data_IF_592482268219
#
_entry.id   IF_592482268219
#
_cell.length_a   1.000
_cell.length_b   1.000
_cell.length_c   1.000
_cell.angle_alpha   90.00
_cell.angle_beta   90.00
_cell.angle_gamma   90.00
#
_symmetry.space_group_name_H-M   'P 1'
#
loop_
_entity.id
_entity.type
_entity.pdbx_description
1 polymer ?
#
# COMPACT_ATOMS: atom_id res chain seq x y z
N UNK A 1 8.39 14.07 3.62
CA UNK A 1 8.77 12.61 4.21
C UNK A 1 6.97 11.41 3.58
N UNK A 2 7.87 10.15 3.68
CA UNK A 2 6.83 9.24 3.36
C UNK A 2 6.71 8.58 4.56
N UNK A 3 6.19 8.82 5.86
CA UNK A 3 6.26 7.20 6.88
C UNK A 3 6.00 6.24 7.13
N UNK A 4 6.55 5.67 7.37
CA UNK A 4 6.03 3.77 7.23
C UNK A 4 6.37 3.29 8.83
N UNK A 5 7.63 3.67 9.54
CA UNK A 5 7.83 3.05 11.07
C UNK A 5 8.08 4.33 11.43
N UNK A 6 7.43 4.46 12.85
CA UNK A 6 7.33 5.59 13.15
C UNK A 6 8.07 5.39 14.85
N UNK A 7 9.10 6.17 15.71
CA UNK A 7 8.75 6.12 17.00
C UNK A 7 8.52 7.87 17.62
N UNK A 8 7.47 7.73 17.85
CA UNK A 8 6.61 8.94 17.83
C UNK A 8 7.03 9.83 19.51
N UNK A 9 7.63 9.22 20.31
CA UNK A 9 7.79 8.97 21.58
C UNK A 9 9.47 8.94 22.17
N UNK A 10 10.34 8.86 21.22
CA UNK A 10 11.86 8.55 21.12
C UNK A 10 12.07 7.31 22.10
N UNK A 11 10.77 6.36 22.28
CA UNK A 11 11.45 5.39 23.11
C UNK A 11 12.05 4.37 22.76
N UNK A 12 12.30 4.12 21.84
CA UNK A 12 12.54 2.84 20.55
C UNK A 12 11.48 1.79 20.44
N UNK A 13 10.43 2.21 20.46
CA UNK A 13 9.38 1.23 20.18
C UNK A 13 8.39 1.80 19.05
N UNK A 14 8.85 1.18 18.04
CA UNK A 14 8.67 1.49 16.32
C UNK A 14 7.39 1.14 16.49
N UNK A 15 6.29 1.88 15.74
CA UNK A 15 5.33 0.96 15.30
C UNK A 15 5.11 1.16 13.50
N UNK A 16 4.60 0.52 12.79
CA UNK A 16 3.91 0.93 11.52
C UNK A 16 2.95 2.34 11.90
N UNK A 17 3.13 2.80 10.46
CA UNK A 17 2.62 4.24 10.56
C UNK A 17 0.57 4.06 10.87
N UNK A 18 0.23 3.17 10.17
CA UNK A 18 -1.14 2.72 9.91
C UNK A 18 -1.91 2.56 11.51
N UNK A 19 -0.76 1.53 12.42
CA UNK A 19 -0.90 1.17 13.74
C UNK A 19 -1.24 2.54 14.38
N UNK A 20 -0.82 3.62 14.48
CA UNK A 20 -0.38 4.41 15.61
C UNK A 20 -2.08 4.46 16.16
N UNK A 21 -2.28 5.00 17.27
CA UNK A 21 -3.24 5.60 18.32
C UNK A 21 -3.54 7.23 17.99
N UNK A 22 -4.49 7.60 18.01
CA UNK A 22 -5.18 8.81 17.96
C UNK A 22 -4.79 10.02 18.67
N UNK A 23 -4.02 9.44 19.88
CA UNK A 23 -2.68 10.32 20.59
C UNK A 23 -1.63 10.34 19.89
N UNK A 24 -1.23 9.43 19.45
CA UNK A 24 -0.05 9.34 18.97
C UNK A 24 0.51 9.89 17.68
N UNK A 25 -1.02 10.35 16.79
CA UNK A 25 -1.06 10.91 15.39
C UNK A 25 -0.54 12.19 16.02
N UNK A 26 -1.35 13.08 17.17
CA UNK A 26 -1.73 13.97 17.82
C UNK A 26 -0.03 14.56 18.28
N UNK A 27 0.67 13.37 18.52
CA UNK A 27 1.96 14.02 19.17
C UNK A 27 2.97 14.35 17.98
N UNK A 28 2.53 13.30 16.73
CA UNK A 28 3.35 13.58 15.85
C UNK A 28 3.46 14.82 14.93
N UNK A 29 2.21 14.74 14.73
CA UNK A 29 1.90 15.82 14.14
C UNK A 29 1.93 17.89 14.74
N UNK A 30 2.47 17.72 16.03
CA UNK A 30 3.40 18.73 17.15
C UNK A 30 4.13 19.02 16.68
N UNK A 31 4.94 17.62 16.74
CA UNK A 31 6.74 17.19 15.95
C UNK A 31 6.91 17.54 14.44
N UNK A 32 5.57 17.80 13.36
CA UNK A 32 5.83 18.00 12.26
C UNK A 32 5.86 19.41 12.09
N UNK A 33 4.97 20.04 12.77
CA UNK A 33 4.59 21.52 13.18
C UNK A 33 5.78 22.30 13.59
N UNK A 34 6.27 21.69 14.99
CA UNK A 34 8.08 22.41 15.50
C UNK A 34 8.88 22.17 14.80
N UNK A 35 8.89 21.24 13.52
CA UNK A 35 10.22 21.09 12.93
C UNK A 35 9.90 21.82 11.58
N UNK A 36 8.53 22.11 10.85
CA UNK A 36 8.59 22.67 9.87
C UNK A 36 8.23 21.24 8.65
N UNK A 37 7.93 20.06 9.14
CA UNK A 37 7.80 19.03 8.60
C UNK A 37 6.27 18.16 7.67
N UNK A 38 6.06 17.69 6.75
CA UNK A 38 4.63 17.59 6.13
C UNK A 38 5.15 16.51 5.60
N UNK A 39 3.90 15.59 5.55
CA UNK A 39 3.95 14.34 5.02
C UNK A 39 3.19 14.03 3.88
N UNK A 40 3.84 13.75 3.12
CA UNK A 40 4.04 13.35 0.97
C UNK A 40 3.48 12.35 0.93
N UNK A 41 3.08 11.36 1.73
CA UNK A 41 2.43 9.85 1.66
C UNK A 41 2.44 9.25 2.66
N UNK A 42 1.60 8.33 2.65
CA UNK A 42 2.04 6.94 3.95
C UNK A 42 2.39 5.75 2.97
N UNK A 43 3.59 5.47 3.69
CA UNK A 43 4.40 3.76 3.38
C UNK A 43 3.19 3.07 3.90
N UNK A 44 2.11 2.14 3.01
CA UNK A 44 1.28 1.04 3.63
C UNK A 44 1.65 0.10 3.92
N UNK A 45 0.71 -0.98 3.85
CA UNK A 45 0.82 -2.92 3.78
C UNK A 45 -0.22 -3.11 2.68
N UNK A 46 -0.92 -1.91 2.53
CA UNK A 46 -1.67 -2.73 1.38
C UNK A 46 -1.21 -3.47 0.08
N UNK A 47 -1.57 -4.66 -0.41
CA UNK A 47 -1.25 -5.56 -1.25
C UNK A 47 0.03 -6.39 -0.69
N UNK A 48 0.42 -6.02 0.36
CA UNK A 48 1.44 -7.50 0.89
C UNK A 48 0.72 -8.35 1.66
N UNK A 49 -0.78 -9.20 0.92
CA UNK A 49 -1.33 -10.43 1.76
C UNK A 49 -1.62 -11.32 -0.22
N UNK A 50 -1.74 -11.99 0.25
CA UNK A 50 -1.85 -13.02 -1.27
C UNK A 50 -3.38 -13.05 -1.68
N UNK A 51 -3.61 -12.74 -2.92
CA UNK A 51 -4.48 -12.31 -3.69
C UNK A 51 -5.39 -13.12 -3.43
N UNK A 52 -5.28 -14.49 -3.95
CA UNK A 52 -5.92 -15.84 -3.60
C UNK A 52 -5.89 -16.33 -2.48
N UNK A 53 -7.02 -17.23 -2.00
CA UNK A 53 -7.29 -18.22 -0.62
C UNK A 53 -6.56 -19.71 -1.28
N UNK A 54 -4.82 -20.24 -1.41
CA UNK A 54 -4.87 -21.06 -1.59
C UNK A 54 -3.46 -21.09 -0.64
N UNK A 55 -3.55 -22.25 -0.50
CA UNK A 55 -2.29 -23.11 -0.05
C UNK A 55 -0.92 -23.45 -1.05
N UNK A 56 0.44 -22.37 -0.93
CA UNK A 56 1.05 -22.19 -1.77
C UNK A 56 2.55 -22.79 -1.40
N UNK A 57 2.76 -22.90 0.22
CA UNK A 57 3.92 -23.48 0.92
C UNK A 57 4.32 -21.95 1.57
N UNK A 58 3.63 -20.76 1.28
CA UNK A 58 4.33 -19.51 1.59
C UNK A 58 3.14 -19.30 3.11
N UNK A 59 4.40 -17.97 3.58
CA UNK A 59 4.31 -17.83 4.93
C UNK A 59 3.10 -16.26 4.74
N UNK A 60 2.56 -16.16 3.36
CA UNK A 60 2.06 -14.64 3.19
C UNK A 60 0.34 -15.57 3.60
N UNK A 61 0.14 -13.98 4.11
CA UNK A 61 -1.89 -14.41 4.68
C UNK A 61 -2.57 -13.69 3.47
N UNK A 62 -3.53 -15.06 3.49
CA UNK A 62 -5.06 -13.98 2.51
C UNK A 62 -6.08 -13.74 3.56
N UNK A 63 -6.46 -12.23 3.03
CA UNK A 63 -7.49 -11.74 3.79
C UNK A 63 -8.63 -11.97 2.75
N UNK A 64 -9.80 -11.52 2.86
CA UNK A 64 -10.99 -11.80 2.14
C UNK A 64 -11.11 -10.19 2.20
N UNK A 65 -11.22 -9.61 0.84
CA UNK A 65 -11.16 -8.30 0.66
C UNK A 65 -12.45 -7.21 1.43
N UNK A 66 -13.46 -7.39 1.47
CA UNK A 66 -14.69 -7.42 2.00
C UNK A 66 -14.13 -6.90 3.43
N UNK A 67 -13.43 -7.59 4.44
CA UNK A 67 -12.44 -7.59 5.33
C UNK A 67 -11.41 -6.80 5.12
N UNK A 68 -10.58 -6.83 4.36
CA UNK A 68 -9.38 -5.90 4.36
C UNK A 68 -9.55 -4.70 3.78
N UNK A 69 -10.70 -4.44 3.17
CA UNK A 69 -11.13 -3.06 2.86
C UNK A 69 -11.51 -2.32 4.80
N UNK A 70 -12.28 -2.79 5.49
CA UNK A 70 -12.44 -2.39 6.42
C UNK A 70 -11.68 -2.48 7.65
N UNK A 71 -10.15 -2.73 7.30
CA UNK A 71 -9.09 -3.42 8.13
C UNK A 71 -8.20 -2.29 7.59
N UNK A 72 -7.44 -2.93 7.39
CA UNK A 72 -6.27 -2.75 6.82
C UNK A 72 -6.06 -1.22 5.83
N UNK A 73 -7.22 -1.52 4.72
CA UNK A 73 -7.34 -0.20 3.78
C UNK A 73 -8.05 0.97 4.74
N UNK A 74 -8.71 0.34 5.60
CA UNK A 74 -9.40 1.71 6.04
C UNK A 74 -8.75 2.68 7.04
N UNK A 75 -7.86 1.66 7.87
CA UNK A 75 -6.66 2.03 8.69
C UNK A 75 -5.54 2.99 8.02
N UNK A 76 -5.33 2.57 6.49
CA UNK A 76 -4.28 3.32 5.84
C UNK A 76 -4.72 4.79 5.43
N UNK A 77 -6.11 4.79 4.95
CA UNK A 77 -6.92 5.71 4.86
C UNK A 77 -7.45 6.56 6.06
N UNK A 78 -7.30 6.12 7.12
CA UNK A 78 -7.16 6.69 9.11
C UNK A 78 -6.16 7.62 8.97
N UNK A 79 -5.27 7.16 8.59
CA UNK A 79 -3.45 7.26 9.10
C UNK A 79 -3.47 8.39 8.19
N UNK A 80 -3.52 8.61 6.77
CA UNK A 80 -3.44 9.09 5.83
C UNK A 80 -4.43 11.07 6.35
N UNK A 81 -5.33 10.52 6.73
CA UNK A 81 -6.48 11.86 6.93
C UNK A 81 -5.74 12.74 8.58
N UNK A 82 -5.26 11.66 9.25
CA UNK A 82 -4.93 11.96 10.45
C UNK A 82 -3.10 12.77 10.29
N UNK A 83 -2.52 12.59 8.88
CA UNK A 83 -1.57 13.38 8.42
C UNK A 83 -1.60 14.14 7.83
N UNK A 84 -3.01 14.63 7.46
CA UNK A 84 -2.99 15.64 6.16
C UNK A 84 -2.24 15.27 4.76
N UNK A 85 -2.18 13.83 4.84
CA UNK A 85 -1.73 13.90 3.10
C UNK A 85 -2.73 13.41 2.44
N UNK A 86 -2.89 13.09 1.06
CA UNK A 86 -3.60 12.62 -0.11
C UNK A 86 -3.28 11.11 -0.67
N UNK A 87 -1.95 10.97 -0.15
CA UNK A 87 -1.27 9.69 -1.20
C UNK A 87 -1.34 9.03 -0.41
N UNK A 88 -1.53 7.36 0.02
CA UNK A 88 -1.25 6.40 0.11
C UNK A 88 -0.50 5.31 -1.22
N UNK A 89 0.45 5.17 -0.34
CA UNK A 89 1.30 3.98 -1.05
C UNK A 89 0.61 2.31 -0.95
N UNK A 90 0.69 1.79 -2.18
CA UNK A 90 0.15 0.00 -1.58
C UNK A 90 0.49 -0.62 -3.11
N UNK A 91 0.54 -2.13 -2.66
CA UNK A 91 0.88 -2.99 -3.82
C UNK A 91 -0.15 -3.99 -4.72
N UNK A 92 0.46 -4.45 -5.77
CA UNK A 92 -0.25 -5.41 -6.22
C UNK A 92 -0.64 -7.01 -5.85
N UNK A 93 -0.66 -7.06 -4.40
CA UNK A 93 -1.00 -8.73 -4.33
C UNK A 93 0.27 -9.32 -4.33
N UNK A 94 0.91 -10.68 -3.25
CA UNK A 94 1.20 -11.91 -3.68
C UNK A 94 0.41 -12.86 -4.92
N UNK A 95 0.93 -13.13 -5.71
CA UNK A 95 0.31 -14.58 -6.37
C UNK A 95 0.69 -16.22 -6.20
N UNK A 96 -0.01 -16.86 -6.10
CA UNK A 96 0.87 -18.37 -5.83
C UNK A 96 2.32 -18.51 -6.46
N UNK A 97 2.86 -19.44 -5.35
CA UNK A 97 4.26 -19.40 -5.46
C UNK A 97 4.21 -20.00 -6.80
N UNK A 98 5.32 -20.78 -7.97
CA UNK A 98 5.31 -20.81 -9.15
C UNK A 98 4.46 -20.56 -9.51
N UNK A 99 3.28 -19.73 -9.94
CA UNK A 99 2.35 -19.45 -10.78
C UNK A 99 3.39 -17.91 -11.66
N UNK A 100 2.55 -18.30 -12.55
CA UNK A 100 2.91 -16.62 -13.68
C UNK A 100 1.55 -15.61 -13.32
N UNK A 101 2.64 -14.26 -12.44
CA UNK A 101 1.51 -13.02 -12.15
C UNK A 101 0.72 -12.71 -13.15
N UNK A 102 1.00 -12.56 -14.91
CA UNK A 102 0.49 -12.66 -15.64
C UNK A 102 -1.29 -12.96 -15.58
N UNK A 103 -1.05 -14.15 -15.68
CA UNK A 103 -2.55 -15.08 -15.25
C UNK A 103 -3.33 -14.42 -14.04
N UNK A 104 -3.10 -13.41 -13.05
CA UNK A 104 -3.76 -13.33 -12.05
C UNK A 104 -3.99 -11.82 -12.29
N UNK A 105 -3.75 -11.19 -13.06
CA UNK A 105 -3.76 -9.38 -13.23
C UNK A 105 -5.51 -9.22 -13.59
N UNK A 106 -6.33 -10.20 -13.77
CA UNK A 106 -7.55 -10.26 -13.87
C UNK A 106 -8.37 -9.60 -12.11
N UNK A 107 -7.98 -10.77 -11.74
CA UNK A 107 -8.50 -10.48 -10.13
C UNK A 107 -7.60 -10.00 -9.37
N UNK A 108 -6.28 -9.35 -9.50
CA UNK A 108 -5.60 -8.19 -9.40
C UNK A 108 -6.39 -6.68 -9.85
N UNK A 109 -6.31 -6.42 -10.64
CA UNK A 109 -7.40 -5.33 -11.38
C UNK A 109 -8.79 -5.11 -10.44
N UNK A 110 -9.64 -6.33 -10.14
CA UNK A 110 -10.76 -5.93 -9.56
C UNK A 110 -10.39 -5.44 -7.95
N UNK A 111 -9.29 -6.22 -6.95
CA UNK A 111 -9.49 -5.72 -5.96
C UNK A 111 -8.77 -4.59 -5.62
N UNK A 112 -7.98 -3.99 -6.46
CA UNK A 112 -7.50 -2.96 -6.53
C UNK A 112 -8.20 -2.00 -6.66
N UNK A 113 -9.08 -1.95 -7.81
CA UNK A 113 -10.14 -1.43 -7.78
C UNK A 113 -10.85 -1.13 -7.28
N UNK A 114 -11.51 -1.69 -5.94
CA UNK A 114 -11.75 -1.49 -4.84
C UNK A 114 -11.32 -1.28 -3.63
N UNK A 115 -9.80 -1.09 -3.84
CA UNK A 115 -8.96 -0.46 -3.03
C UNK A 115 -9.05 1.15 -3.59
N UNK A 116 -9.07 1.14 -4.91
CA UNK A 116 -8.72 2.49 -5.37
C UNK A 116 -10.29 3.56 -5.11
N UNK A 117 -11.08 2.83 -4.99
CA UNK A 117 -12.72 3.31 -5.29
C UNK A 117 -12.64 3.41 -3.05
N UNK A 118 -12.42 3.13 -2.58
CA UNK A 118 -12.36 3.22 -1.51
C UNK A 118 -11.33 4.50 -0.55
N UNK A 119 -10.51 4.42 -1.59
CA UNK A 119 -9.81 5.74 -1.19
C UNK A 119 -9.86 6.96 -1.86
N UNK A 120 -10.59 7.02 -3.26
CA UNK A 120 -11.18 8.14 -3.71
C UNK A 120 -12.54 8.45 -2.96
N UNK A 121 -13.22 7.55 -2.36
CA UNK A 121 -14.95 7.97 -1.21
C UNK A 121 -14.08 9.27 -0.26
N UNK A 122 -12.76 8.16 0.18
CA UNK A 122 -12.20 9.17 1.37
C UNK A 122 -11.03 10.21 0.83
N UNK A 123 -11.25 11.04 -0.54
CA UNK A 123 -10.57 11.48 -0.75
C UNK A 123 -8.56 11.89 -0.96
N UNK A 124 -8.38 10.56 -1.06
CA UNK A 124 -7.23 9.86 -1.02
C UNK A 124 -6.84 9.06 -2.10
N UNK A 125 -5.51 9.49 -2.86
CA UNK A 125 -4.82 8.95 -3.98
C UNK A 125 -4.24 7.77 -3.66
N UNK A 126 -4.81 6.59 -4.23
CA UNK A 126 -3.97 5.77 -4.41
C UNK A 126 -3.08 5.27 -5.37
N UNK A 127 -1.43 4.94 -5.00
CA UNK A 127 -0.20 4.91 -5.55
C UNK A 127 0.08 3.34 -5.28
N UNK A 128 0.12 3.20 -6.98
CA UNK A 128 0.51 1.58 -6.70
C UNK A 128 2.02 1.75 -7.22
N UNK A 129 2.71 0.33 -6.31
CA UNK A 129 4.13 0.68 -6.66
C UNK A 129 4.45 -0.29 -6.99
N UNK A 130 5.53 -0.86 -8.20
CA UNK A 130 6.18 -1.80 -8.65
C UNK A 130 7.38 -2.41 -7.25
N UNK A 131 6.94 -3.64 -7.06
CA UNK A 131 7.48 -4.29 -6.19
C UNK A 131 8.20 -5.91 -6.51
N UNK A 132 9.02 -6.38 -6.04
CA UNK A 132 9.31 -7.93 -6.50
C UNK A 132 8.38 -8.62 -5.81
N UNK A 133 7.88 -10.21 -6.75
CA UNK A 133 7.35 -10.99 -6.04
C UNK A 133 6.04 -10.80 -5.78
N UNK A 134 5.61 -9.96 -6.47
CA UNK A 134 4.21 -9.58 -6.33
C UNK A 134 3.55 -9.10 -8.08
N UNK A 135 2.29 -9.33 -8.00
CA UNK A 135 1.78 -9.37 -9.46
C UNK A 135 2.01 -7.81 -10.73
N UNK A 136 2.97 -7.21 -9.92
CA UNK A 136 3.07 -5.59 -10.52
C UNK A 136 4.51 -5.53 -10.18
N UNK A 137 5.22 -6.64 -10.32
CA UNK A 137 6.44 -6.77 -9.98
C UNK A 137 7.29 -6.38 -11.06
N UNK A 138 7.13 -6.10 -12.46
CA UNK A 138 8.06 -5.51 -13.53
C UNK A 138 6.95 -4.44 -13.78
N UNK A 139 8.04 -3.32 -14.76
CA UNK A 139 6.80 -2.06 -15.05
C UNK A 139 5.85 -2.44 -16.44
N UNK A 140 6.71 -3.57 -17.28
CA UNK A 140 5.42 -3.81 -18.20
C UNK A 140 4.10 -4.57 -17.50
N UNK A 141 3.90 -5.35 -16.34
CA UNK A 141 2.97 -5.54 -15.90
C UNK A 141 2.52 -4.93 -14.94
N UNK A 142 3.08 -3.70 -14.29
CA UNK A 142 2.33 -2.45 -13.99
C UNK A 142 1.35 -1.69 -14.90
N UNK A 143 1.95 -1.32 -15.79
CA UNK A 143 1.62 -0.95 -16.71
C UNK A 143 0.40 -1.59 -17.00
N UNK A 144 0.03 -2.96 -17.39
CA UNK A 144 -1.13 -3.91 -17.80
C UNK A 144 -1.86 -3.66 -16.86
N UNK A 145 -1.40 -4.01 -15.70
CA UNK A 145 -2.77 -3.62 -14.61
C UNK A 145 -3.40 -2.30 -14.65
N UNK A 146 -2.39 -1.14 -15.13
CA UNK A 146 -3.11 0.17 -15.17
C UNK A 146 -3.94 0.81 -16.16
N UNK A 147 -3.38 0.02 -17.00
CA UNK A 147 -4.19 -0.13 -18.82
C UNK A 147 -5.73 -0.52 -18.27
N UNK A 148 -5.76 -2.12 -17.67
CA UNK A 148 -7.50 -2.65 -17.69
C UNK A 148 -7.85 -1.99 -16.81
N UNK A 149 -7.20 -1.27 -15.21
CA UNK A 149 -8.33 -1.03 -14.25
C UNK A 149 -8.24 0.11 -14.82
N UNK A 150 -7.92 1.01 -15.39
CA UNK A 150 -8.16 2.52 -15.64
C UNK A 150 -8.73 3.82 -14.94
N UNK A 151 -8.43 3.54 -13.68
CA UNK A 151 -9.09 4.40 -12.58
C UNK A 151 -8.03 5.60 -12.24
N UNK A 152 -9.43 6.60 -12.20
CA UNK A 152 -9.07 8.51 -12.08
C UNK A 152 -8.21 8.53 -10.98
N UNK A 153 -8.40 7.48 -9.61
CA UNK A 153 -7.89 7.60 -8.18
C UNK A 153 -7.04 6.88 -8.18
N UNK A 154 -5.76 6.73 -9.33
CA UNK A 154 -4.87 5.34 -8.97
C UNK A 154 -3.63 6.14 -9.55
N UNK A 155 -2.67 6.10 -9.51
CA UNK A 155 -1.22 6.49 -9.90
C UNK A 155 -0.34 5.32 -9.78
N UNK A 156 0.82 5.28 -10.45
CA UNK A 156 1.74 4.25 -10.17
C UNK A 156 3.03 4.86 -9.91
N UNK A 157 3.92 4.61 -8.83
CA UNK A 157 4.89 4.61 -8.38
C UNK A 157 6.08 4.03 -9.09
N UNK A 158 7.19 4.22 -9.04
CA UNK A 158 8.32 4.45 -9.93
C UNK A 158 9.34 3.88 -8.84
N UNK A 159 9.86 2.40 -7.90
CA UNK A 159 10.75 2.36 -7.22
C UNK A 159 12.22 1.60 -8.25
N UNK A 160 13.03 2.52 -8.76
CA UNK A 160 14.19 2.34 -8.76
C UNK A 160 15.31 1.25 -8.62
N UNK A 161 15.00 0.96 -6.94
CA UNK A 161 15.50 -0.05 -5.93
C UNK A 161 14.91 -1.25 -6.42
N UNK A 162 14.24 -1.16 -6.04
CA UNK A 162 12.86 -2.47 -6.36
C UNK A 162 13.29 -3.41 -7.61
N UNK A 163 13.40 -2.15 -8.76
CA UNK A 163 14.00 -2.88 -10.26
C UNK A 163 15.64 -3.08 -10.35
N UNK A 164 15.91 -2.09 -9.77
CA UNK A 164 17.43 -3.25 -9.81
C UNK A 164 17.99 -4.17 -8.85
N UNK A 165 16.68 -4.18 -8.03
CA UNK A 165 17.17 -5.72 -7.13
C UNK A 165 16.42 -7.10 -8.03
N UNK A 166 15.96 -7.03 -9.22
CA UNK A 166 15.41 -8.50 -10.29
C UNK A 166 16.63 -7.96 -10.76
N UNK A 167 17.43 -7.51 -11.14
CA UNK A 167 18.19 -7.25 -12.28
C UNK A 167 19.49 -7.93 -11.75
N UNK A 168 19.38 -9.15 -10.94
CA UNK A 168 20.65 -10.19 -10.38
C UNK A 168 20.56 -11.17 -10.96
#
# INVERSE_FOLDING_TARGET
YSPRFIDVDSSGVVKHVVDLKKSEYKQLNKLHDEFGMSVTSIGSRIGKVKLLDVDDGSHNKYIPIDKYLKTEVKSTIDAALALDTKLVRGFSFYHPVGSNPDDHIPQAVDQIGQIADACQAAGVIYGLEIEPNLIGETGPLLAKIARKLKHPNMVLIYDGGNIAAQNK
#
